data_IF_272149969171
#
_entry.id   IF_272149969171
#
_cell.length_a   1.000
_cell.length_b   1.000
_cell.length_c   1.000
_cell.angle_alpha   90.00
_cell.angle_beta   90.00
_cell.angle_gamma   90.00
#
_symmetry.space_group_name_H-M   'P 1'
#
loop_
_entity.id
_entity.type
_entity.pdbx_description
1 polymer ?
#
# COMPACT_ATOMS: atom_id res chain seq x y z
N UNK A 1 13.14 7.65 24.97
CA UNK A 1 14.29 7.90 23.65
C UNK A 1 14.60 6.50 24.24
N UNK A 2 14.17 5.73 22.53
CA UNK A 2 15.09 4.31 22.50
C UNK A 2 14.65 3.92 21.10
N UNK A 3 15.81 4.46 20.35
CA UNK A 3 15.21 3.81 18.78
C UNK A 3 14.83 2.36 18.51
N UNK A 4 13.63 2.04 18.20
CA UNK A 4 13.67 0.55 17.35
C UNK A 4 14.36 0.56 16.31
N UNK A 5 15.90 0.64 16.64
CA UNK A 5 16.42 -0.10 15.59
C UNK A 5 16.54 -0.98 15.55
N UNK A 6 15.89 -1.76 14.39
CA UNK A 6 15.70 -3.08 13.49
C UNK A 6 17.10 -3.17 13.24
N UNK A 7 18.18 -3.83 13.58
CA UNK A 7 19.49 -4.36 12.73
C UNK A 7 19.26 -5.64 12.32
N UNK A 8 18.10 -5.35 11.26
CA UNK A 8 18.00 -5.92 10.23
C UNK A 8 18.56 -4.73 9.28
N UNK A 9 19.93 -5.13 8.78
CA UNK A 9 20.30 -4.44 6.87
C UNK A 9 18.83 -4.44 6.57
N UNK A 10 18.42 -3.54 5.41
CA UNK A 10 17.89 -3.85 4.41
C UNK A 10 17.78 -5.02 3.31
N UNK A 11 16.71 -5.70 3.52
CA UNK A 11 17.11 -7.09 2.80
C UNK A 11 16.25 -6.42 1.11
N UNK A 12 17.20 -5.65 0.57
CA UNK A 12 16.86 -5.20 -1.00
C UNK A 12 17.87 -6.35 -1.64
N UNK A 13 18.31 -7.55 -1.28
CA UNK A 13 18.71 -8.48 -1.69
C UNK A 13 17.21 -9.57 -1.80
N UNK A 14 17.00 -9.38 -3.42
CA UNK A 14 15.98 -10.46 -3.42
C UNK A 14 16.78 -11.28 -3.57
N UNK A 15 15.95 -12.59 -3.10
CA UNK A 15 16.40 -14.35 -3.37
C UNK A 15 16.66 -14.47 -4.51
N UNK A 16 17.79 -13.88 -4.58
CA UNK A 16 18.44 -13.92 -6.61
C UNK A 16 19.51 -12.99 -6.40
N UNK A 17 20.39 -13.65 -7.27
CA UNK A 17 22.13 -13.16 -7.18
C UNK A 17 22.32 -11.09 -7.94
N UNK A 18 23.45 -10.92 -8.35
CA UNK A 18 23.47 -9.91 -8.87
C UNK A 18 22.63 -9.80 -9.66
N UNK A 19 22.33 -8.28 -10.20
CA UNK A 19 21.30 -8.04 -11.39
C UNK A 19 22.28 -8.35 -12.13
N UNK A 20 21.60 -9.54 -13.07
CA UNK A 20 21.50 -10.03 -14.14
C UNK A 20 21.99 -8.75 -15.25
N UNK A 21 22.47 -8.46 -15.78
CA UNK A 21 22.30 -7.65 -17.50
C UNK A 21 21.36 -7.71 -18.16
N UNK A 22 20.58 -8.63 -18.14
CA UNK A 22 19.27 -9.15 -19.17
C UNK A 22 18.40 -9.34 -18.09
N UNK A 23 16.92 -9.07 -18.32
CA UNK A 23 16.41 -9.64 -17.92
C UNK A 23 15.62 -11.65 -18.28
N UNK A 24 15.46 -12.20 -17.30
CA UNK A 24 15.65 -13.64 -17.47
C UNK A 24 14.55 -13.88 -18.55
N UNK A 25 14.98 -14.92 -19.54
CA UNK A 25 13.51 -15.09 -20.51
C UNK A 25 12.13 -15.31 -19.85
N UNK A 26 12.04 -16.03 -18.56
CA UNK A 26 11.45 -17.02 -17.86
C UNK A 26 11.35 -16.19 -16.64
N UNK A 27 10.11 -16.10 -16.13
CA UNK A 27 9.56 -15.69 -14.48
C UNK A 27 8.81 -16.52 -13.62
N UNK A 28 8.90 -17.05 -12.63
CA UNK A 28 7.53 -17.31 -11.84
C UNK A 28 6.76 -16.06 -11.36
N UNK A 29 5.62 -16.84 -11.06
CA UNK A 29 4.23 -15.71 -10.80
C UNK A 29 3.43 -16.73 -10.21
N UNK A 30 2.60 -16.39 -9.29
CA UNK A 30 1.96 -16.53 -8.76
C UNK A 30 0.36 -16.01 -9.48
N UNK A 31 -0.83 -17.10 -9.44
CA UNK A 31 -1.46 -16.57 -10.14
C UNK A 31 -2.94 -17.48 -9.70
N UNK A 32 -4.66 -16.95 -10.38
CA UNK A 32 -4.93 -18.13 -10.51
C UNK A 32 -6.57 -17.78 -12.00
N UNK A 33 -6.82 -19.16 -11.93
CA UNK A 33 -7.55 -19.39 -13.59
C UNK A 33 -9.28 -19.21 -12.61
N UNK A 34 -9.52 -19.64 -11.42
CA UNK A 34 -10.91 -19.84 -11.15
C UNK A 34 -10.86 -18.77 -9.35
N UNK A 35 -12.15 -18.44 -8.93
CA UNK A 35 -12.31 -17.65 -7.69
C UNK A 35 -12.11 -18.86 -6.93
N UNK A 36 -11.94 -18.05 -5.73
CA UNK A 36 -12.16 -19.28 -4.67
C UNK A 36 -11.21 -19.19 -3.15
N UNK A 37 -10.90 -19.89 -2.07
CA UNK A 37 -10.21 -19.68 -1.33
C UNK A 37 -8.77 -19.80 -1.57
N UNK A 38 -7.84 -19.72 -0.93
CA UNK A 38 -6.00 -19.83 -1.11
C UNK A 38 -5.77 -21.21 -1.69
N UNK A 39 -6.23 -21.54 -1.97
CA UNK A 39 -6.07 -23.20 -2.47
C UNK A 39 -6.27 -23.13 -4.45
N UNK A 40 -6.94 -22.13 -4.71
CA UNK A 40 -6.84 -21.65 -6.16
C UNK A 40 -5.57 -20.94 -6.68
N UNK A 41 -4.88 -20.88 -5.88
CA UNK A 41 -3.49 -20.31 -6.02
C UNK A 41 -2.55 -20.79 -6.95
N UNK A 42 -1.65 -20.52 -7.60
CA UNK A 42 -1.06 -21.45 -8.44
C UNK A 42 1.08 -20.88 -8.75
N UNK A 43 1.79 -21.45 -8.47
CA UNK A 43 3.16 -20.88 -9.32
C UNK A 43 3.32 -21.13 -10.28
N UNK A 44 3.45 -20.20 -11.71
CA UNK A 44 3.44 -20.41 -12.61
C UNK A 44 4.71 -20.13 -13.28
N UNK A 45 5.38 -20.42 -14.45
CA UNK A 45 6.57 -20.08 -15.46
C UNK A 45 5.60 -18.81 -16.40
N UNK A 46 5.74 -17.84 -16.72
CA UNK A 46 5.52 -16.97 -17.79
C UNK A 46 6.83 -16.41 -18.32
N UNK A 47 6.43 -15.61 -19.64
CA UNK A 47 7.43 -15.14 -20.03
C UNK A 47 7.63 -13.66 -19.59
N UNK A 48 8.76 -13.40 -18.95
CA UNK A 48 9.00 -12.04 -18.14
C UNK A 48 8.73 -10.76 -18.80
N UNK A 49 8.35 -10.59 -18.62
CA UNK A 49 7.73 -9.09 -19.49
C UNK A 49 8.80 -7.78 -19.52
N UNK A 50 9.04 -7.47 -20.43
CA UNK A 50 9.54 -6.00 -21.12
C UNK A 50 9.49 -4.57 -20.90
N UNK A 51 10.15 -3.97 -20.54
CA UNK A 51 9.60 -2.37 -20.34
C UNK A 51 9.33 -1.80 -21.64
N UNK A 52 8.31 -1.41 -22.07
CA UNK A 52 8.75 -0.62 -23.33
C UNK A 52 8.66 0.93 -23.08
N UNK A 53 8.84 1.43 -23.92
CA UNK A 53 8.86 3.03 -23.61
C UNK A 53 8.03 3.90 -22.73
N UNK A 54 8.97 4.96 -21.97
CA UNK A 54 8.78 5.30 -20.97
C UNK A 54 8.29 4.34 -19.24
N UNK A 55 8.51 3.07 -19.78
CA UNK A 55 8.35 2.09 -18.89
C UNK A 55 9.72 1.35 -18.12
N UNK A 56 9.27 1.01 -16.90
CA UNK A 56 10.68 0.34 -15.90
C UNK A 56 10.07 -1.24 -15.68
N UNK A 57 11.14 -2.09 -15.87
CA UNK A 57 11.21 -3.65 -15.12
C UNK A 57 11.52 -3.45 -14.15
N UNK A 58 10.80 -4.35 -12.86
CA UNK A 58 11.15 -4.19 -11.33
C UNK A 58 11.16 -5.34 -11.13
N UNK A 59 12.59 -5.58 -10.57
CA UNK A 59 12.59 -7.24 -9.98
C UNK A 59 12.17 -6.87 -8.75
N UNK A 60 11.03 -7.77 -8.20
CA UNK A 60 9.92 -7.26 -6.97
C UNK A 60 10.78 -8.46 -5.75
N UNK A 61 10.92 -6.89 -4.77
CA UNK A 61 11.45 -7.71 -3.36
C UNK A 61 10.52 -8.26 -2.43
N UNK A 62 9.62 -7.02 -2.66
CA UNK A 62 8.39 -7.36 -1.30
C UNK A 62 7.03 -6.93 -1.86
N UNK A 63 5.88 -7.86 -1.67
CA UNK A 63 4.38 -7.38 -1.92
C UNK A 63 3.87 -7.46 -0.86
N UNK A 64 2.82 -6.42 -0.37
CA UNK A 64 1.82 -6.73 0.52
C UNK A 64 0.94 -7.56 0.23
N UNK A 65 -0.13 -7.78 1.38
CA UNK A 65 -1.17 -8.82 1.09
C UNK A 65 -2.42 -7.99 1.52
N UNK A 66 -2.97 -7.96 0.78
CA UNK A 66 -3.88 -6.86 0.92
C UNK A 66 -5.61 -7.51 1.24
N UNK A 67 -6.67 -7.28 2.18
CA UNK A 67 -7.76 -7.73 2.37
C UNK A 67 -8.54 -7.38 1.06
N UNK A 68 -8.60 -5.63 0.51
CA UNK A 68 -9.59 -5.25 -0.39
C UNK A 68 -8.89 -5.97 -1.90
N UNK A 69 -7.79 -5.50 -1.93
CA UNK A 69 -7.00 -5.42 -3.60
C UNK A 69 -6.61 -7.07 -3.66
N UNK A 70 -6.58 -7.94 -2.89
CA UNK A 70 -5.63 -9.43 -2.85
C UNK A 70 -6.78 -10.29 -3.00
N UNK A 71 -7.44 -10.05 -1.93
CA UNK A 71 -7.91 -11.28 -0.97
C UNK A 71 -9.47 -11.26 -1.56
N UNK A 72 -9.91 -10.61 -1.75
CA UNK A 72 -11.30 -9.83 -2.68
C UNK A 72 -11.10 -10.41 -4.06
N UNK A 73 -10.14 -9.91 -4.80
CA UNK A 73 -10.04 -10.16 -6.06
C UNK A 73 -10.01 -11.84 -6.35
N UNK A 74 -9.00 -12.28 -5.58
CA UNK A 74 -8.94 -14.07 -5.49
C UNK A 74 -10.40 -14.40 -5.35
N UNK A 75 -11.12 -14.24 -4.33
CA UNK A 75 -12.35 -14.19 -4.03
C UNK A 75 -13.62 -13.94 -5.18
N UNK A 76 -12.85 -13.20 -5.86
CA UNK A 76 -14.19 -12.96 -7.01
C UNK A 76 -15.52 -12.13 -6.49
N UNK A 77 -14.99 -11.36 -5.50
CA UNK A 77 -15.53 -10.29 -4.63
C UNK A 77 -15.12 -9.23 -4.39
N UNK A 78 -14.37 -8.10 -5.61
CA UNK A 78 -14.14 -6.86 -5.35
C UNK A 78 -15.30 -6.37 -5.47
N UNK A 79 -15.40 -5.12 -4.80
CA UNK A 79 -16.77 -4.54 -4.48
C UNK A 79 -16.74 -3.57 -6.04
N UNK A 80 -15.56 -2.76 -6.33
CA UNK A 80 -15.35 -1.97 -7.43
C UNK A 80 -14.66 -2.42 -8.87
N UNK A 81 -14.30 -3.73 -8.74
CA UNK A 81 -13.82 -4.21 -10.08
C UNK A 81 -14.22 -5.50 -10.50
N UNK A 82 -14.80 -5.68 -11.53
CA UNK A 82 -14.95 -6.98 -12.47
C UNK A 82 -12.92 -7.67 -12.76
N UNK A 83 -12.57 -8.74 -12.06
CA UNK A 83 -11.58 -9.49 -12.02
C UNK A 83 -11.12 -10.04 -13.51
N UNK A 84 -10.61 -9.99 -14.32
CA UNK A 84 -10.52 -11.17 -15.18
C UNK A 84 -9.41 -11.66 -14.87
N UNK A 85 -9.83 -13.16 -15.80
CA UNK A 85 -8.66 -14.18 -15.29
C UNK A 85 -8.23 -14.94 -16.60
N UNK A 86 -7.13 -15.85 -16.63
CA UNK A 86 -6.15 -15.67 -15.70
C UNK A 86 -5.83 -14.32 -15.03
N UNK A 87 -5.40 -14.46 -13.75
CA UNK A 87 -4.96 -13.41 -12.55
C UNK A 87 -3.93 -13.34 -12.10
N UNK A 88 -3.14 -12.45 -11.86
CA UNK A 88 -1.93 -12.30 -11.00
C UNK A 88 -2.26 -10.93 -10.56
N UNK A 89 -2.89 -11.42 -8.71
CA UNK A 89 -3.19 -10.69 -7.77
C UNK A 89 -1.22 -9.48 -6.97
N UNK A 90 -1.22 -8.80 -6.60
CA UNK A 90 -0.51 -8.10 -6.00
C UNK A 90 -0.06 -6.70 -6.57
N UNK A 91 -0.87 -5.48 -5.73
CA UNK A 91 -0.95 -4.46 -5.82
C UNK A 91 0.14 -3.31 -5.53
N UNK A 92 0.27 -3.59 -3.93
CA UNK A 92 1.42 -2.57 -3.41
C UNK A 92 2.66 -3.64 -3.48
N UNK A 93 3.83 -3.20 -4.10
CA UNK A 93 5.18 -3.75 -4.22
C UNK A 93 5.81 -2.76 -3.98
N UNK A 94 7.43 -3.32 -3.82
CA UNK A 94 8.52 -2.83 -3.80
C UNK A 94 9.84 -3.42 -4.14
N UNK A 95 10.89 -3.04 -4.99
CA UNK A 95 11.87 -3.53 -5.89
C UNK A 95 13.13 -2.95 -6.03
N UNK A 96 13.76 -3.74 -7.14
CA UNK A 96 14.76 -3.33 -7.80
C UNK A 96 14.68 -2.69 -8.90
N UNK A 97 14.85 -1.17 -9.94
CA UNK A 97 14.60 -1.27 -11.40
C UNK A 97 15.73 -2.73 -11.91
N UNK A 98 15.04 -3.20 -12.68
CA UNK A 98 16.18 -4.65 -13.00
C UNK A 98 16.44 -3.94 -14.58
N UNK A 99 15.37 -2.95 -15.42
CA UNK A 99 15.92 -2.86 -17.30
C UNK A 99 15.01 -1.50 -17.22
N UNK A 100 14.91 -0.58 -17.98
CA UNK A 100 14.58 0.76 -18.21
C UNK A 100 14.44 0.39 -19.52
N UNK A 101 12.84 0.99 -20.10
CA UNK A 101 12.68 0.96 -21.78
C UNK A 101 12.99 2.64 -22.03
N UNK A 102 13.06 3.07 -23.07
CA UNK A 102 13.34 4.47 -23.93
C UNK A 102 12.45 5.76 -23.63
N UNK A 103 13.18 6.61 -23.42
CA UNK A 103 12.69 7.92 -22.32
C UNK A 103 12.35 7.85 -21.42
N UNK A 104 13.19 6.25 -20.62
CA UNK A 104 13.10 6.72 -19.25
C UNK A 104 13.97 7.55 -18.53
N UNK A 105 13.82 8.77 -17.41
CA UNK A 105 14.84 9.71 -17.06
C UNK A 105 14.74 9.44 -15.48
N UNK A 106 14.14 9.26 -14.71
CA UNK A 106 14.44 9.78 -13.39
C UNK A 106 14.08 7.84 -12.23
N UNK A 107 14.47 7.35 -13.05
CA UNK A 107 15.35 6.11 -12.41
C UNK A 107 16.28 5.57 -13.01
N UNK A 108 17.05 4.70 -12.67
CA UNK A 108 18.23 3.43 -13.57
C UNK A 108 18.17 2.44 -12.67
N UNK A 109 18.70 1.39 -13.55
CA UNK A 109 18.47 0.06 -13.13
C UNK A 109 20.46 0.10 -12.07
N UNK A 110 19.24 -0.94 -11.00
CA UNK A 110 20.11 -0.92 -9.47
C UNK A 110 19.62 -0.03 -8.62
N UNK A 111 18.43 0.94 -9.00
CA UNK A 111 17.87 1.55 -8.04
C UNK A 111 16.68 1.03 -7.55
N UNK A 112 16.29 1.11 -6.22
CA UNK A 112 14.89 0.65 -5.35
C UNK A 112 14.13 1.81 -5.24
N UNK A 113 12.71 0.82 -5.53
CA UNK A 113 11.80 2.04 -5.75
C UNK A 113 10.28 0.81 -4.98
N UNK A 114 9.87 1.79 -4.20
CA UNK A 114 8.22 1.70 -4.25
C UNK A 114 7.57 2.14 -5.32
N UNK A 115 6.37 1.09 -5.49
CA UNK A 115 5.37 1.39 -6.62
C UNK A 115 4.15 1.47 -6.45
N UNK A 116 3.67 2.91 -6.31
CA UNK A 116 2.42 3.39 -6.76
C UNK A 116 1.16 2.60 -7.37
N UNK A 117 0.11 1.51 -7.12
CA UNK A 117 -0.40 0.56 -8.03
C UNK A 117 -1.32 1.33 -8.93
N UNK A 118 -1.81 2.88 -8.35
CA UNK A 118 -2.76 3.38 -9.50
C UNK A 118 -2.21 3.92 -10.73
N UNK A 119 -2.40 3.31 -12.36
CA UNK A 119 -2.35 3.63 -13.37
C UNK A 119 -3.28 4.45 -14.01
N UNK A 120 -2.83 5.42 -14.54
CA UNK A 120 -3.71 6.92 -15.19
C UNK A 120 -3.33 6.91 -16.50
N UNK A 121 -3.99 7.39 -17.63
CA UNK A 121 -3.86 7.34 -19.08
C UNK A 121 -2.72 8.87 -19.17
N UNK A 122 -2.18 9.68 -18.36
CA UNK A 122 -1.50 10.38 -18.58
C UNK A 122 -2.17 11.60 -19.82
N UNK A 123 -3.07 11.24 -20.84
CA UNK A 123 -3.61 12.50 -21.78
C UNK A 123 -5.04 13.13 -21.70
N UNK A 124 -5.58 12.62 -20.45
CA UNK A 124 -6.78 13.31 -20.19
C UNK A 124 -6.66 14.39 -19.69
N UNK A 125 -7.66 15.54 -19.51
CA UNK A 125 -8.21 16.30 -18.90
C UNK A 125 -7.46 16.58 -17.70
N UNK A 126 -8.47 15.52 -16.29
CA UNK A 126 -7.61 15.20 -15.29
C UNK A 126 -6.31 15.34 -14.86
N UNK A 127 -5.48 14.40 -15.86
CA UNK A 127 -4.75 13.98 -15.74
C UNK A 127 -3.46 15.06 -16.18
N UNK A 128 -4.00 15.74 -16.99
CA UNK A 128 -2.84 16.85 -17.50
C UNK A 128 -3.24 17.99 -16.27
N UNK A 129 -4.50 18.82 -15.73
CA UNK A 129 -4.54 19.11 -14.47
C UNK A 129 -3.72 18.86 -13.23
N UNK A 130 -3.28 17.57 -13.23
CA UNK A 130 -2.51 16.50 -12.16
C UNK A 130 -3.80 15.95 -11.08
N UNK A 131 -4.44 15.79 -11.47
CA UNK A 131 -5.92 15.51 -11.07
C UNK A 131 -6.06 13.59 -11.32
N UNK A 132 -4.79 13.44 -11.17
CA UNK A 132 -5.00 12.13 -11.98
C UNK A 132 -5.87 10.54 -11.33
N UNK A 133 -6.30 11.11 -9.90
CA UNK A 133 -7.30 10.50 -8.97
C UNK A 133 -8.94 10.39 -9.85
N UNK A 134 -9.03 11.49 -10.37
CA UNK A 134 -10.30 11.91 -11.24
C UNK A 134 -9.62 11.16 -12.74
N UNK A 135 -8.70 10.51 -13.33
CA UNK A 135 -8.95 9.88 -14.14
C UNK A 135 -9.72 8.62 -14.59
N UNK A 136 -10.84 8.87 -15.78
CA UNK A 136 -11.72 7.91 -16.12
C UNK A 136 -11.12 6.84 -16.56
N UNK A 137 -9.80 6.90 -17.36
CA UNK A 137 -8.94 5.38 -17.36
C UNK A 137 -8.49 4.66 -15.97
N UNK A 138 -8.54 4.96 -15.08
CA UNK A 138 -7.57 5.24 -14.07
C UNK A 138 -7.72 3.22 -14.01
N UNK A 139 -6.80 2.67 -13.54
CA UNK A 139 -6.42 1.11 -13.60
C UNK A 139 -5.69 0.76 -12.27
N UNK A 140 -5.87 -0.37 -11.31
CA UNK A 140 -5.25 -0.76 -10.31
C UNK A 140 -4.25 -1.74 -10.62
N UNK A 141 -3.34 -2.09 -10.24
CA UNK A 141 -2.25 -2.83 -10.69
C UNK A 141 -2.72 -3.96 -9.67
N UNK A 142 -2.64 -5.27 -10.13
CA UNK A 142 -2.90 -6.61 -9.18
C UNK A 142 -4.84 -6.93 -9.44
N UNK A 143 -5.55 -5.41 -9.40
CA UNK A 143 -6.86 -5.48 -9.50
C UNK A 143 -7.37 -5.80 -11.23
N UNK A 144 -7.09 -4.36 -11.77
CA UNK A 144 -7.53 -4.20 -13.47
C UNK A 144 -6.27 -4.79 -14.47
N UNK A 145 -5.30 -4.85 -13.80
CA UNK A 145 -4.08 -5.40 -14.44
C UNK A 145 -3.48 -6.50 -13.85
N UNK A 146 -2.20 -7.17 -14.60
CA UNK A 146 -1.58 -8.34 -13.60
C UNK A 146 -0.88 -7.85 -11.99
N UNK A 147 -0.63 -8.47 -11.11
CA UNK A 147 0.03 -7.40 -10.03
C UNK A 147 1.50 -8.41 -10.01
N UNK A 148 2.13 -7.62 -9.02
CA UNK A 148 3.41 -8.62 -7.89
C UNK A 148 3.41 -9.27 -7.57
N UNK A 149 2.14 -10.21 -7.67
CA UNK A 149 3.02 -11.91 -6.93
C UNK A 149 3.63 -12.35 -8.31
N UNK A 150 4.84 -11.99 -8.53
CA UNK A 150 5.61 -12.31 -9.71
C UNK A 150 7.09 -12.06 -9.69
N UNK A 151 8.20 -12.26 -9.97
CA UNK A 151 9.42 -12.22 -9.75
C UNK A 151 9.98 -10.53 -10.55
N UNK A 152 9.45 -10.11 -11.66
CA UNK A 152 9.13 -9.05 -11.94
C UNK A 152 7.80 -8.62 -12.45
N UNK A 153 8.02 -7.04 -12.69
CA UNK A 153 6.85 -6.38 -12.65
C UNK A 153 7.20 -5.29 -13.90
N UNK A 154 5.99 -4.85 -14.90
CA UNK A 154 6.71 -3.55 -16.05
C UNK A 154 5.57 -2.93 -15.49
N UNK A 155 5.80 -1.69 -15.15
CA UNK A 155 5.05 -0.47 -14.62
C UNK A 155 5.52 1.38 -16.07
N UNK A 156 4.93 2.12 -15.46
CA UNK A 156 5.49 3.53 -16.05
C UNK A 156 5.98 4.16 -15.04
N UNK A 157 7.49 4.65 -15.72
CA UNK A 157 8.20 5.28 -14.73
C UNK A 157 7.56 5.86 -13.41
N UNK A 158 6.95 6.69 -13.98
CA UNK A 158 5.84 7.65 -13.03
C UNK A 158 5.23 6.94 -11.81
N UNK A 159 5.20 5.89 -12.01
CA UNK A 159 4.38 4.99 -10.79
C UNK A 159 5.67 4.47 -9.89
N UNK A 160 6.87 4.71 -10.28
CA UNK A 160 8.06 3.85 -9.44
C UNK A 160 8.89 4.87 -8.39
N UNK A 161 8.59 5.29 -7.25
CA UNK A 161 9.12 6.28 -5.95
C UNK A 161 10.47 5.67 -5.71
N UNK A 162 11.51 6.25 -6.06
CA UNK A 162 12.90 5.82 -5.38
C UNK A 162 12.88 5.87 -3.72
N UNK A 163 13.26 4.74 -3.32
CA UNK A 163 13.25 4.37 -1.93
C UNK A 163 14.64 4.80 -1.32
N UNK A 164 14.84 5.04 -0.06
CA UNK A 164 16.38 6.12 0.94
C UNK A 164 16.49 4.20 1.03
N UNK A 165 18.13 4.26 1.09
CA UNK A 165 18.85 3.29 1.12
C UNK A 165 18.57 2.03 2.29
N UNK A 166 18.06 3.27 3.99
CA UNK A 166 18.00 3.08 5.05
C UNK A 166 16.53 2.40 4.89
N UNK A 167 15.88 2.42 3.88
CA UNK A 167 14.31 1.73 4.45
C UNK A 167 14.08 0.20 3.30
N UNK A 168 13.77 -0.71 4.43
CA UNK A 168 13.48 -1.79 3.92
C UNK A 168 12.55 -2.35 3.15
N UNK A 169 12.42 -3.14 2.09
CA UNK A 169 11.45 -3.33 0.95
C UNK A 169 10.29 -4.08 1.31
N UNK A 170 9.76 -4.32 2.29
CA UNK A 170 8.60 -4.42 3.24
C UNK A 170 8.10 -3.68 2.93
N UNK A 171 8.57 -2.44 4.35
CA UNK A 171 7.97 -0.82 4.87
C UNK A 171 7.67 -0.59 3.34
N UNK A 172 8.61 -0.44 2.63
CA UNK A 172 8.52 0.21 1.30
C UNK A 172 7.16 -0.29 -0.09
N UNK A 173 6.95 -1.45 0.31
CA UNK A 173 5.77 -2.34 -0.14
C UNK A 173 4.47 -1.50 0.64
N UNK A 174 5.06 -1.75 1.76
CA UNK A 174 3.38 -1.48 2.81
C UNK A 174 3.10 0.05 2.64
N UNK A 175 3.98 0.71 2.49
CA UNK A 175 4.01 2.36 2.09
C UNK A 175 3.47 2.62 0.64
N UNK A 176 3.72 1.54 -0.20
CA UNK A 176 3.45 2.20 -1.85
C UNK A 176 2.09 2.64 -1.32
N UNK A 177 0.84 2.22 -1.43
CA UNK A 177 -0.42 2.74 -1.31
C UNK A 177 -1.08 3.74 -0.37
N UNK A 178 -0.96 2.48 0.79
CA UNK A 178 -1.30 2.85 1.97
C UNK A 178 -0.86 4.44 2.74
N UNK A 179 0.85 4.17 2.57
CA UNK A 179 0.99 5.70 2.90
C UNK A 179 0.65 6.82 2.29
N UNK A 180 1.20 6.92 0.70
CA UNK A 180 -0.17 7.89 0.15
C UNK A 180 -1.31 8.06 0.27
N UNK A 181 -2.30 7.15 0.52
CA UNK A 181 -3.35 7.22 1.03
C UNK A 181 -3.47 8.16 2.32
N UNK A 182 -2.87 7.62 3.01
CA UNK A 182 -3.03 8.38 4.73
C UNK A 182 -2.16 9.39 5.06
N UNK A 183 -1.47 10.03 3.76
CA UNK A 183 -0.59 11.49 3.82
C UNK A 183 -1.88 12.27 3.01
N UNK A 184 -2.13 11.55 1.82
CA UNK A 184 -3.44 12.69 1.43
C UNK A 184 -4.65 12.80 2.23
N UNK A 185 -4.97 11.48 3.13
CA UNK A 185 -6.16 12.59 3.89
C UNK A 185 -6.07 13.59 4.57
N UNK A 186 -4.73 13.29 5.52
CA UNK A 186 -4.18 14.58 6.20
C UNK A 186 -3.82 15.85 5.34
N UNK A 187 -3.13 16.14 4.19
CA UNK A 187 -3.16 16.85 3.59
C UNK A 187 -4.47 18.00 2.94
N UNK A 188 -5.60 17.59 3.17
CA UNK A 188 -6.57 17.82 3.28
C UNK A 188 -7.73 18.38 4.45
N UNK A 189 -7.09 17.37 5.37
CA UNK A 189 -7.73 18.06 7.12
C UNK A 189 -7.29 19.06 7.39
N UNK A 190 -6.40 19.70 6.96
CA UNK A 190 -5.78 20.43 7.90
C UNK A 190 -5.39 20.70 9.38
N UNK A 191 -4.67 18.98 9.53
CA UNK A 191 -4.51 18.72 11.13
C UNK A 191 -3.53 19.43 11.92
N UNK A 192 -3.83 19.62 12.81
CA UNK A 192 -2.99 20.94 13.49
C UNK A 192 -2.29 20.22 15.03
N UNK A 193 -1.11 20.13 15.34
CA UNK A 193 -0.97 19.63 16.42
C UNK A 193 -1.51 19.75 17.69
N UNK A 194 -1.60 18.90 18.62
CA UNK A 194 -2.96 18.60 19.36
C UNK A 194 -4.22 18.23 19.25
N UNK A 195 -4.67 18.71 18.10
CA UNK A 195 -5.89 18.23 17.56
C UNK A 195 -6.22 16.48 17.90
N UNK A 196 -7.42 16.76 18.29
CA UNK A 196 -8.07 15.32 18.52
C UNK A 196 -8.50 13.91 16.98
N UNK A 197 -7.97 12.99 16.96
CA UNK A 197 -8.29 12.31 15.75
C UNK A 197 -8.82 11.15 15.84
N UNK A 198 -9.61 10.66 15.77
CA UNK A 198 -9.93 9.09 15.82
C UNK A 198 -10.09 8.76 15.22
N UNK A 199 -9.21 7.54 14.86
CA UNK A 199 -9.11 6.45 14.16
C UNK A 199 -10.23 5.90 13.92
N UNK A 200 -10.75 4.94 13.42
CA UNK A 200 -11.68 3.61 13.20
C UNK A 200 -10.49 3.14 12.43
N UNK A 201 -10.65 1.29 12.82
CA UNK A 201 -10.41 0.45 12.57
C UNK A 201 -8.46 0.57 12.20
N UNK A 202 -8.30 1.40 13.41
CA UNK A 202 -6.90 1.44 13.75
C UNK A 202 -5.94 0.51 13.52
N UNK A 203 -6.13 -0.97 13.65
CA UNK A 203 -5.28 -2.31 13.50
C UNK A 203 -5.20 -2.81 12.20
N UNK A 204 -5.76 -1.95 11.11
CA UNK A 204 -5.66 -2.41 9.77
C UNK A 204 -4.29 -1.61 9.20
N UNK A 205 -3.87 -2.10 7.82
CA UNK A 205 -2.44 -1.58 7.41
C UNK A 205 -2.91 0.05 7.34
N UNK A 206 -4.16 0.47 6.78
CA UNK A 206 -4.12 2.02 6.66
C UNK A 206 -4.46 2.45 7.95
N UNK A 207 -5.47 1.60 8.81
CA UNK A 207 -5.60 2.38 9.93
C UNK A 207 -4.04 2.56 10.74
N UNK A 208 -3.33 1.64 10.91
CA UNK A 208 -1.96 2.14 11.47
C UNK A 208 -1.34 2.93 11.30
N UNK A 209 -0.65 3.24 9.93
CA UNK A 209 -0.41 4.17 9.14
C UNK A 209 -1.01 5.07 9.29
N UNK A 210 -2.41 5.70 9.53
CA UNK A 210 -2.84 7.02 9.76
C UNK A 210 -2.86 6.99 11.06
N UNK A 211 -2.70 5.85 11.97
CA UNK A 211 -2.40 6.27 13.50
C UNK A 211 -0.94 7.02 13.78
N UNK A 212 -0.11 6.21 13.24
CA UNK A 212 1.23 6.92 13.23
C UNK A 212 1.78 8.02 12.72
N UNK A 213 0.72 8.47 11.39
CA UNK A 213 1.57 9.58 10.90
C UNK A 213 0.47 10.67 11.43
N UNK A 214 -0.49 10.73 11.98
CA UNK A 214 -1.30 11.73 12.80
C UNK A 214 -0.53 11.66 13.94
N UNK A 215 0.25 10.68 14.81
CA UNK A 215 1.52 11.04 16.11
C UNK A 215 2.17 11.50 15.91
N UNK A 216 3.04 11.23 14.77
CA UNK A 216 4.10 12.10 13.87
C UNK A 216 3.71 13.59 13.95
N UNK A 217 2.58 14.14 13.17
CA UNK A 217 2.29 14.95 13.09
C UNK A 217 1.85 15.99 14.52
N UNK A 218 1.65 15.35 15.38
CA UNK A 218 1.51 15.81 17.25
C UNK A 218 0.40 16.04 17.25
N UNK A 219 -0.51 15.16 16.93
CA UNK A 219 -1.97 15.04 16.82
C UNK A 219 -2.40 14.09 18.04
N UNK A 220 -3.22 14.21 19.01
CA UNK A 220 -3.67 13.36 20.17
C UNK A 220 -4.46 12.01 19.58
N UNK A 221 -3.77 10.95 19.86
CA UNK A 221 -4.67 10.04 18.48
C UNK A 221 -5.49 9.07 19.78
N UNK A 222 -7.09 8.56 19.30
CA UNK A 222 -7.74 7.61 19.80
C UNK A 222 -7.48 6.92 18.58
N UNK A 223 -7.15 5.46 19.10
CA UNK A 223 -7.36 4.20 18.01
C UNK A 223 -8.23 3.43 18.28
N UNK A 224 -9.15 2.85 17.57
CA UNK A 224 -10.46 2.27 17.86
C UNK A 224 -9.88 0.81 16.97
N UNK A 225 -10.24 -0.46 17.89
CA UNK A 225 -9.93 -1.54 17.70
C UNK A 225 -10.95 -2.30 18.05
N UNK A 226 -11.65 -3.42 17.75
CA UNK A 226 -12.82 -4.38 18.40
C UNK A 226 -11.69 -5.64 19.03
N UNK A 227 -10.79 -6.01 18.47
CA UNK A 227 -9.98 -6.53 19.20
C UNK A 227 -8.96 -6.02 20.64
N UNK A 228 -9.06 -6.28 21.52
CA UNK A 228 -8.03 -6.40 22.72
C UNK A 228 -6.48 -6.46 22.62
N UNK A 229 -6.38 -7.89 21.84
CA UNK A 229 -5.05 -7.99 21.61
C UNK A 229 -4.61 -6.96 20.41
N UNK A 230 -5.02 -6.34 19.23
CA UNK A 230 -4.77 -5.18 18.77
C UNK A 230 -4.55 -3.91 19.36
N UNK A 231 -5.40 -3.58 20.24
CA UNK A 231 -5.61 -2.55 20.99
C UNK A 231 -4.11 -2.41 21.86
N UNK A 232 -3.92 -3.88 22.67
CA UNK A 232 -2.51 -3.19 23.20
C UNK A 232 -1.39 -3.35 22.16
N UNK A 233 -1.36 -3.67 20.96
CA UNK A 233 0.23 -3.28 20.20
C UNK A 233 -0.19 -2.01 19.41
N UNK A 234 -1.40 -1.47 19.91
CA UNK A 234 -1.40 0.21 19.09
C UNK A 234 -0.98 0.97 20.12
N UNK A 235 -0.63 1.10 21.24
CA UNK A 235 0.23 1.46 21.95
C UNK A 235 1.90 2.01 21.96
N UNK A 236 1.94 0.22 20.66
CA UNK A 236 3.42 0.84 20.47
C UNK A 236 3.43 2.13 19.31
N UNK A 237 2.34 2.44 18.91
CA UNK A 237 2.52 3.51 17.99
C UNK A 237 2.54 4.83 18.77
N UNK A 238 2.64 5.26 20.26
CA UNK A 238 2.39 6.24 20.78
C UNK A 238 1.32 6.91 21.13
N UNK A 239 0.18 5.87 20.42
CA UNK A 239 -1.56 6.88 20.59
C UNK A 239 -2.01 7.21 21.89
N UNK A 240 -2.80 8.35 22.46
CA UNK A 240 -3.10 8.65 22.99
C UNK A 240 -3.96 7.50 24.16
N UNK A 241 -4.92 6.97 23.33
CA UNK A 241 -5.76 6.15 24.20
C UNK A 241 -6.08 4.93 23.19
N UNK A 242 -6.70 3.67 23.48
CA UNK A 242 -7.62 3.02 22.46
C UNK A 242 -9.06 2.70 23.14
N UNK A 243 -9.55 2.57 22.05
CA UNK A 243 -11.05 2.11 22.57
C UNK A 243 -11.91 1.31 21.46
N UNK A 244 -12.56 0.63 22.49
CA UNK A 244 -13.58 -0.91 21.26
C UNK A 244 -14.73 0.32 20.53
N UNK A 245 -15.01 0.22 19.67
CA UNK A 245 -15.48 0.32 19.10
C UNK A 245 -17.44 0.37 18.98
N UNK A 246 -17.51 -1.58 19.62
CA UNK A 246 -18.54 -1.90 19.68
C UNK A 246 -18.79 -1.74 21.30
N UNK A 247 -18.47 -1.33 21.97
CA UNK A 247 -18.74 -1.04 23.68
C UNK A 247 -20.01 -0.02 22.99
N UNK A 248 -20.76 -0.32 24.36
CA UNK A 248 -22.16 0.59 24.14
C UNK A 248 -21.71 1.92 24.90
N UNK A 249 -20.96 2.41 25.46
CA UNK A 249 -20.24 3.54 26.04
C UNK A 249 -18.91 4.08 25.10
N UNK A 250 -18.93 3.17 24.15
CA UNK A 250 -17.58 3.83 23.03
C UNK A 250 -18.01 5.64 23.01
N UNK A 251 -18.99 6.14 23.08
CA UNK A 251 -19.08 7.61 22.44
C UNK A 251 -18.91 8.21 23.83
N UNK A 252 -19.38 8.03 24.83
CA UNK A 252 -19.02 8.94 26.02
C UNK A 252 -17.57 8.98 26.46
N UNK A 253 -17.27 7.47 26.52
CA UNK A 253 -15.60 7.17 26.59
C UNK A 253 -15.06 8.42 26.06
N UNK A 254 -15.06 8.47 24.47
CA UNK A 254 -14.26 9.52 23.46
C UNK A 254 -14.99 11.21 24.11
N UNK A 255 -15.91 10.80 24.46
CA UNK A 255 -16.10 12.31 25.11
C UNK A 255 -15.08 12.61 26.20
N UNK A 256 -14.84 11.94 27.48
CA UNK A 256 -14.49 11.72 28.72
C UNK A 256 -12.98 12.03 28.12
N UNK A 257 -12.11 11.67 27.01
CA UNK A 257 -10.72 11.59 27.09
C UNK A 257 -10.71 13.13 25.93
N UNK A 258 -11.42 13.54 25.38
CA UNK A 258 -11.92 14.79 24.44
C UNK A 258 -11.74 16.23 25.54
N UNK A 259 -12.53 15.67 26.98
CA UNK A 259 -12.47 17.03 27.39
C UNK A 259 -13.70 17.40 26.64
N UNK A 260 -15.32 16.67 26.33
CA UNK A 260 -16.44 16.97 25.62
C UNK A 260 -16.25 18.24 24.62
N UNK A 261 -14.63 18.04 23.88
CA UNK A 261 -14.16 19.37 23.13
C UNK A 261 -14.38 18.36 21.39
N UNK A 262 -14.77 17.10 21.87
CA UNK A 262 -14.61 16.09 20.49
C UNK A 262 -13.82 15.81 19.75
N UNK A 263 -13.70 15.18 18.89
CA UNK A 263 -12.48 14.95 17.88
C UNK A 263 -12.77 16.13 16.76
N UNK A 264 -11.71 16.34 16.40
CA UNK A 264 -11.45 17.72 14.94
C UNK A 264 -11.43 16.86 13.91
N UNK A 265 -10.65 15.45 13.51
CA UNK A 265 -11.21 14.80 12.58
C UNK A 265 -11.55 12.90 13.32
N UNK A 266 -12.32 12.93 12.75
CA UNK A 266 -12.87 11.47 12.69
C UNK A 266 -12.58 10.29 11.33
N UNK A 267 -11.58 9.41 11.66
CA UNK A 267 -11.40 9.29 10.24
C UNK A 267 -11.69 7.29 10.23
N UNK A 268 -12.40 6.70 9.29
CA UNK A 268 -12.60 5.41 8.94
C UNK A 268 -12.64 4.66 7.90
N UNK A 269 -10.91 3.77 8.24
CA UNK A 269 -10.74 3.02 7.51
C UNK A 269 -10.96 1.76 6.90
N UNK A 270 -12.27 1.69 7.75
CA UNK A 270 -13.85 0.76 7.28
C UNK A 270 -14.37 1.23 6.17
N UNK A 271 -14.33 0.50 4.84
CA UNK A 271 -15.32 1.11 4.10
C UNK A 271 -16.69 0.17 4.24
N UNK A 272 -18.13 0.49 4.85
CA UNK A 272 -18.82 -0.04 5.17
C UNK A 272 -19.03 -0.87 3.85
N UNK A 273 -19.03 -1.86 3.68
CA UNK A 273 -19.40 -2.83 2.85
C UNK A 273 -21.20 -3.25 3.51
N UNK A 274 -21.95 -2.78 2.77
CA UNK A 274 -23.45 -3.16 3.12
C UNK A 274 -24.00 -4.44 3.29
#
# INVERSE_FOLDING_TARGET
MSPLVNDRQPGWTATGGPLEAALPAQMRAVGFDTFGGPSVLSVRKLDTPRPGPGEIAVRVAAVSVGRLLDLSARAGTHPYAKIELPHIPGAEHAGTVAAVGSGVTSVRPGDHVAVFPVLVCGECDACAEGAGEACPAARIMGVHTRGAYAEYTVVPEANAFPVPADVGPEDAAALALSGAVAQNQFDQADLRPGEWVLVHGASSALGSLTAALAVHRGARVIAASRSAEKRRRLHELQVEATVDPTDPGFVERVRELTGSAGVGLSWSTTWAIP
#
